data_IF_010079254638
#
_entry.id   IF_010079254638
#
_cell.length_a   1.000
_cell.length_b   1.000
_cell.length_c   1.000
_cell.angle_alpha   90.00
_cell.angle_beta   90.00
_cell.angle_gamma   90.00
#
_symmetry.space_group_name_H-M   'P 1'
#
loop_
_entity.id
_entity.type
_entity.pdbx_description
1 polymer ?
#
# COMPACT_ATOMS: atom_id res chain seq x y z
N UNK A 1 -3.27 92.91 -35.62
CA UNK A 1 -4.20 92.13 -34.37
C UNK A 1 -3.91 90.90 -35.16
N UNK A 2 -3.54 90.00 -34.48
CA UNK A 2 -2.88 88.42 -34.52
C UNK A 2 -3.85 87.56 -34.26
N UNK A 3 -4.93 86.76 -34.73
CA UNK A 3 -5.09 85.47 -34.12
C UNK A 3 -4.52 84.46 -33.90
N UNK A 4 -4.13 83.91 -33.22
CA UNK A 4 -3.15 82.37 -33.42
C UNK A 4 -4.21 80.94 -33.55
N UNK A 5 -3.99 80.48 -34.66
CA UNK A 5 -4.03 79.11 -35.77
C UNK A 5 -3.97 77.97 -34.33
N UNK A 6 -5.14 76.96 -33.91
CA UNK A 6 -5.03 76.22 -33.34
C UNK A 6 -4.70 74.82 -34.18
N UNK A 7 -3.59 74.14 -33.99
CA UNK A 7 -2.97 73.34 -34.20
C UNK A 7 -3.91 72.05 -33.67
N UNK A 8 -4.69 71.11 -34.37
CA UNK A 8 -5.36 69.60 -34.15
C UNK A 8 -4.50 68.24 -34.35
N UNK A 9 -3.72 68.01 -32.66
CA UNK A 9 -3.01 67.10 -32.60
C UNK A 9 -3.64 65.58 -32.37
N UNK A 10 -3.95 64.84 -33.88
CA UNK A 10 -5.07 63.61 -33.55
C UNK A 10 -4.22 62.23 -33.11
N UNK A 11 -4.70 62.38 -32.22
CA UNK A 11 -3.84 61.04 -31.20
C UNK A 11 -4.74 59.44 -31.87
N UNK A 12 -3.58 58.77 -32.55
CA UNK A 12 -4.62 57.47 -33.36
C UNK A 12 -4.22 56.46 -32.15
N UNK A 13 -5.41 56.42 -31.08
CA UNK A 13 -5.70 54.94 -30.50
C UNK A 13 -5.44 53.61 -31.15
N UNK A 14 -4.01 53.06 -31.59
CA UNK A 14 -4.62 52.00 -31.96
C UNK A 14 -4.99 50.40 -30.60
N UNK A 15 -6.63 50.23 -30.60
CA UNK A 15 -6.69 48.92 -29.53
C UNK A 15 -6.42 48.05 -30.36
N UNK A 16 -5.15 47.28 -29.48
CA UNK A 16 -4.90 46.06 -29.87
C UNK A 16 -5.43 45.00 -29.15
N UNK A 17 -6.62 44.78 -29.79
CA UNK A 17 -7.28 43.21 -29.54
C UNK A 17 -6.89 42.43 -28.89
N UNK A 18 -6.36 42.09 -27.65
CA UNK A 18 -5.71 40.86 -27.38
C UNK A 18 -6.77 39.79 -27.53
N UNK A 19 -6.74 38.83 -28.45
CA UNK A 19 -7.40 37.69 -28.60
C UNK A 19 -6.79 36.73 -27.58
N UNK A 20 -7.86 36.67 -26.21
CA UNK A 20 -7.67 35.35 -25.47
C UNK A 20 -7.77 34.39 -25.63
N UNK A 21 -6.22 33.63 -25.80
CA UNK A 21 -6.67 32.13 -26.19
C UNK A 21 -7.26 31.83 -24.97
N UNK A 22 -8.01 30.97 -25.08
CA UNK A 22 -8.91 30.11 -24.50
C UNK A 22 -7.88 29.05 -23.91
N UNK A 23 -7.95 29.14 -22.10
CA UNK A 23 -6.91 27.58 -21.77
C UNK A 23 -7.61 26.89 -22.10
N UNK A 24 -8.04 25.75 -22.61
CA UNK A 24 -8.42 24.28 -22.34
C UNK A 24 -7.83 24.09 -21.18
N UNK A 25 -8.69 23.70 -20.25
CA UNK A 25 -8.86 23.14 -19.02
C UNK A 25 -8.95 22.04 -19.64
N UNK A 26 -7.87 21.20 -20.01
CA UNK A 26 -8.01 19.72 -20.29
C UNK A 26 -8.24 19.02 -18.42
N UNK A 27 -9.72 18.98 -18.42
CA UNK A 27 -10.63 18.19 -17.60
C UNK A 27 -9.29 16.69 -17.52
N UNK A 28 -8.66 16.65 -16.11
CA UNK A 28 -7.89 14.88 -16.17
C UNK A 28 -8.80 13.66 -16.33
N UNK A 29 -8.30 12.92 -17.05
CA UNK A 29 -9.09 11.74 -17.40
C UNK A 29 -9.78 10.83 -16.50
N UNK A 30 -10.67 10.12 -15.58
CA UNK A 30 -11.06 9.66 -14.72
C UNK A 30 -10.19 8.47 -14.49
N UNK A 31 -10.00 8.06 -13.65
CA UNK A 31 -9.14 7.07 -13.10
C UNK A 31 -9.90 5.95 -13.86
N UNK A 32 -9.30 4.82 -14.44
CA UNK A 32 -9.69 3.64 -15.06
C UNK A 32 -9.67 2.40 -13.63
N UNK A 33 -11.18 1.75 -13.38
CA UNK A 33 -11.55 0.62 -12.38
C UNK A 33 -11.10 -0.26 -13.20
N UNK A 34 -10.54 -1.38 -12.68
CA UNK A 34 -11.07 -2.28 -13.05
C UNK A 34 -10.95 -3.85 -11.32
N UNK A 35 -12.28 -3.69 -11.60
CA UNK A 35 -13.19 -4.52 -10.88
C UNK A 35 -13.16 -6.03 -10.07
N UNK A 36 -13.11 -6.59 -9.70
CA UNK A 36 -13.03 -8.13 -8.94
C UNK A 36 -12.56 -8.83 -10.10
N UNK A 37 -11.34 -8.35 -10.41
CA UNK A 37 -10.23 -9.19 -10.80
C UNK A 37 -10.01 -10.50 -9.64
N UNK A 38 -10.15 -11.63 -9.94
CA UNK A 38 -9.86 -13.22 -9.52
C UNK A 38 -8.84 -13.12 -9.94
N UNK A 39 -8.13 -13.14 -8.55
CA UNK A 39 -6.56 -13.65 -8.75
C UNK A 39 -6.30 -15.20 -7.83
N UNK A 40 -7.34 -15.47 -7.71
CA UNK A 40 -7.60 -17.34 -7.23
C UNK A 40 -8.72 -17.72 -6.85
N UNK A 41 -8.43 -19.04 -6.44
CA UNK A 41 -9.76 -19.86 -5.71
C UNK A 41 -9.16 -20.70 -4.38
N UNK A 42 -10.21 -20.39 -3.62
CA UNK A 42 -9.95 -21.18 -2.36
C UNK A 42 -11.57 -21.28 -1.94
N UNK A 43 -11.77 -23.04 -1.65
CA UNK A 43 -12.97 -23.94 -0.93
C UNK A 43 -14.23 -23.06 -1.96
N UNK A 44 -14.17 -23.44 -3.05
CA UNK A 44 -15.29 -22.53 -3.83
C UNK A 44 -15.83 -20.96 -3.71
N UNK A 45 -14.89 -20.46 -3.19
CA UNK A 45 -15.19 -18.96 -3.04
C UNK A 45 -13.86 -18.24 -4.07
N UNK A 46 -14.19 -17.21 -5.03
CA UNK A 46 -13.04 -16.15 -5.64
C UNK A 46 -12.34 -15.29 -4.98
N UNK A 47 -10.91 -15.44 -4.78
CA UNK A 47 -10.22 -14.41 -4.11
C UNK A 47 -9.85 -13.07 -4.69
N UNK A 48 -10.40 -11.98 -5.12
CA UNK A 48 -10.29 -10.69 -6.01
C UNK A 48 -9.52 -9.36 -5.20
N UNK A 49 -9.20 -8.93 -6.45
CA UNK A 49 -8.32 -7.41 -6.37
C UNK A 49 -9.10 -6.43 -7.30
N UNK A 50 -9.21 -4.99 -7.07
CA UNK A 50 -9.20 -3.97 -7.88
C UNK A 50 -7.69 -3.29 -8.35
N UNK A 51 -8.19 -3.12 -9.98
CA UNK A 51 -6.88 -2.21 -10.41
C UNK A 51 -7.80 -0.64 -10.70
N UNK A 52 -6.72 0.22 -10.24
CA UNK A 52 -6.92 1.42 -10.15
C UNK A 52 -5.92 2.17 -10.82
N UNK A 53 -6.05 2.83 -11.97
CA UNK A 53 -5.17 3.28 -12.63
C UNK A 53 -5.24 4.93 -12.52
N UNK A 54 -4.57 5.79 -12.70
CA UNK A 54 -4.85 7.05 -12.88
C UNK A 54 -4.35 6.95 -14.37
N UNK A 55 -4.80 8.45 -14.81
CA UNK A 55 -4.79 8.73 -16.59
C UNK A 55 -3.25 8.53 -17.10
N UNK A 56 -2.78 9.48 -15.91
CA UNK A 56 -0.97 9.19 -16.18
C UNK A 56 -0.17 8.25 -15.57
N UNK A 57 -0.54 6.74 -15.17
CA UNK A 57 0.38 5.49 -14.60
C UNK A 57 1.85 6.51 -14.71
N UNK A 58 2.57 5.76 -13.90
CA UNK A 58 4.11 5.86 -13.99
C UNK A 58 4.67 4.54 -13.65
N UNK A 59 4.18 3.66 -14.03
CA UNK A 59 4.48 2.10 -14.15
C UNK A 59 4.60 1.37 -13.14
N UNK A 60 5.03 2.12 -12.10
CA UNK A 60 4.97 1.60 -10.89
C UNK A 60 3.43 1.16 -9.97
N UNK A 61 3.11 -0.10 -8.95
CA UNK A 61 2.13 -0.26 -8.86
C UNK A 61 2.00 -0.17 -7.28
N UNK A 62 1.41 0.29 -6.16
CA UNK A 62 1.04 0.03 -4.86
C UNK A 62 -0.20 -0.82 -4.52
N UNK A 63 0.86 -1.96 -4.04
CA UNK A 63 -0.91 -3.24 -3.24
C UNK A 63 -0.96 -2.68 -1.83
N UNK A 64 -2.88 -1.86 -1.89
CA UNK A 64 -3.14 -1.90 -0.42
C UNK A 64 -4.15 -3.48 0.22
N UNK A 65 -3.20 -3.76 1.32
CA UNK A 65 -3.72 -5.01 1.91
C UNK A 65 -4.93 -4.72 2.73
N UNK A 66 -6.07 -4.83 1.99
CA UNK A 66 -7.43 -4.60 2.90
C UNK A 66 -7.53 -5.90 4.22
N UNK A 67 -6.99 -5.34 5.35
CA UNK A 67 -7.06 -6.60 6.10
C UNK A 67 -6.96 -5.35 7.51
N UNK A 68 -7.93 -5.66 8.28
CA UNK A 68 -7.94 -5.24 9.66
C UNK A 68 -8.19 -6.51 10.97
N UNK A 69 -7.22 -7.01 11.39
CA UNK A 69 -7.48 -8.29 12.09
C UNK A 69 -7.76 -9.11 11.46
N UNK A 70 -7.25 -9.64 10.30
CA UNK A 70 -7.49 -10.54 9.10
C UNK A 70 -8.68 -10.83 8.49
N UNK A 71 -9.41 -10.10 9.54
CA UNK A 71 -10.90 -9.78 7.95
C UNK A 71 -10.03 -8.69 6.96
N UNK A 72 -10.34 -9.47 5.61
CA UNK A 72 -11.00 -9.11 4.66
C UNK A 72 -12.21 -8.64 4.23
N UNK A 73 -12.82 -7.37 3.53
CA UNK A 73 -13.94 -7.38 3.26
C UNK A 73 -13.77 -6.29 1.54
N UNK A 74 -15.08 -6.74 0.96
CA UNK A 74 -15.43 -6.03 -0.39
C UNK A 74 -16.17 -4.81 -0.01
N UNK A 75 -15.70 -3.56 -0.49
CA UNK A 75 -16.23 -2.39 -0.69
C UNK A 75 -16.42 -2.09 -2.65
N UNK A 76 -17.31 -1.37 -2.41
CA UNK A 76 -17.33 -0.62 -3.63
C UNK A 76 -15.69 -0.33 -4.04
N UNK A 77 -15.25 -0.33 -5.55
CA UNK A 77 -14.48 -0.01 -6.17
C UNK A 77 -13.91 1.33 -6.13
N UNK A 78 -14.90 2.25 -6.12
CA UNK A 78 -15.26 3.75 -6.20
C UNK A 78 -14.77 4.08 -5.26
N UNK A 79 -14.93 3.89 -3.98
CA UNK A 79 -14.57 4.42 -2.44
C UNK A 79 -12.87 4.74 -2.33
N UNK A 80 -12.14 3.81 -2.89
CA UNK A 80 -10.95 4.18 -3.20
C UNK A 80 -10.19 5.02 -4.19
N UNK A 81 -11.22 5.99 -5.34
CA UNK A 81 -10.81 6.59 -5.61
C UNK A 81 -10.55 8.14 -4.50
N UNK A 82 -11.64 8.32 -3.40
CA UNK A 82 -11.10 9.45 -2.65
C UNK A 82 -10.28 8.64 -1.45
N UNK A 83 -10.14 7.48 -0.96
CA UNK A 83 -8.86 6.55 -0.29
C UNK A 83 -7.45 6.69 -0.05
N UNK A 84 -7.81 6.26 -1.60
CA UNK A 84 -6.50 5.89 -2.24
C UNK A 84 -5.98 6.92 -3.31
N UNK A 85 -6.62 8.71 -3.40
CA UNK A 85 -5.96 9.30 -3.76
C UNK A 85 -5.31 10.14 -3.86
N UNK A 86 -4.58 10.42 -2.97
CA UNK A 86 -2.89 10.29 -2.77
C UNK A 86 -2.14 9.27 -3.30
N UNK A 87 -2.28 8.26 -3.67
CA UNK A 87 -1.18 7.53 -4.19
C UNK A 87 -1.87 7.83 -5.85
N UNK A 88 -3.31 7.86 -6.35
CA UNK A 88 -3.49 7.97 -7.38
C UNK A 88 -2.57 9.63 -8.26
N UNK A 89 -2.54 10.74 -7.37
CA UNK A 89 -1.93 12.16 -7.36
C UNK A 89 -0.22 11.56 -7.86
N UNK A 90 0.20 10.68 -7.05
CA UNK A 90 1.67 10.54 -6.88
C UNK A 90 1.62 9.44 -8.14
N UNK A 91 0.76 8.80 -9.22
CA UNK A 91 0.89 8.20 -10.43
C UNK A 91 1.38 6.83 -10.33
N UNK A 92 0.95 6.54 -8.98
CA UNK A 92 1.10 4.99 -9.01
C UNK A 92 -0.56 4.26 -9.31
N UNK A 93 -0.17 3.29 -9.98
CA UNK A 93 -1.73 2.56 -9.75
C UNK A 93 -1.88 1.62 -8.84
N UNK A 94 -2.79 1.33 -8.10
CA UNK A 94 -3.54 0.84 -7.09
C UNK A 94 -4.48 0.33 -7.14
N UNK A 95 -3.64 -1.17 -6.69
CA UNK A 95 -4.48 -2.30 -6.30
C UNK A 95 -5.03 -2.26 -4.64
N UNK A 96 -6.19 -2.86 -4.58
CA UNK A 96 -6.46 -3.21 -3.68
C UNK A 96 -6.87 -4.87 -3.60
N UNK A 97 -6.17 -5.53 -2.34
CA UNK A 97 -5.99 -6.74 -2.52
C UNK A 97 -7.05 -7.01 -1.13
N UNK A 98 -7.93 -8.31 -2.07
CA UNK A 98 -8.54 -8.78 -0.52
C UNK A 98 -8.09 -10.46 -0.86
N UNK A 99 -7.90 -10.95 1.13
CA UNK A 99 -7.70 -12.07 0.87
C UNK A 99 -8.74 -13.09 1.40
N UNK A 100 -8.67 -14.19 1.41
CA UNK A 100 -9.59 -15.27 2.38
C UNK A 100 -9.81 -14.46 4.13
N UNK A 101 -11.37 -14.21 4.34
CA UNK A 101 -11.27 -13.74 5.58
C UNK A 101 -11.91 -14.06 6.45
N UNK A 102 -11.15 -14.12 7.89
CA UNK A 102 -11.37 -14.62 9.49
C UNK A 102 -13.13 -14.18 9.01
N UNK A 103 -13.98 -15.28 9.75
CA UNK A 103 -13.40 -16.22 10.57
C UNK A 103 -13.31 -17.66 10.00
N UNK A 104 -13.57 -17.85 9.06
CA UNK A 104 -13.41 -19.21 7.88
C UNK A 104 -12.20 -19.05 7.88
N UNK A 105 -10.99 -18.08 7.00
CA UNK A 105 -9.27 -18.34 7.08
C UNK A 105 -8.91 -17.63 8.44
N UNK A 106 -7.69 -18.32 8.49
CA UNK A 106 -6.99 -17.47 9.58
C UNK A 106 -5.87 -17.16 8.90
N UNK A 107 -4.69 -16.26 9.99
CA UNK A 107 -3.51 -15.92 9.63
C UNK A 107 -2.75 -16.34 8.90
N UNK A 108 -2.05 -17.55 8.86
CA UNK A 108 -1.52 -18.59 7.61
C UNK A 108 -2.27 -18.37 6.17
N UNK A 109 -3.39 -18.22 6.45
CA UNK A 109 -4.75 -18.41 4.80
C UNK A 109 -4.08 -17.01 4.24
N UNK A 110 -4.29 -15.71 4.99
CA UNK A 110 -4.15 -14.93 4.55
C UNK A 110 -2.63 -14.24 3.90
N UNK A 111 -1.61 -14.88 4.57
CA UNK A 111 -0.37 -14.71 4.23
C UNK A 111 -0.19 -15.42 2.74
N UNK A 112 -0.69 -16.77 2.62
CA UNK A 112 -0.99 -17.73 1.14
C UNK A 112 -1.40 -16.94 0.06
N UNK A 113 -2.02 -16.37 0.75
CA UNK A 113 -3.60 -15.30 -0.13
C UNK A 113 -2.45 -13.90 -0.97
N UNK A 114 -2.01 -13.05 0.00
CA UNK A 114 -1.58 -11.64 -0.26
C UNK A 114 -0.15 -12.33 -1.13
N UNK A 115 0.33 -13.45 -1.46
CA UNK A 115 1.65 -13.98 -1.69
C UNK A 115 1.05 -14.07 -2.86
N UNK A 116 -0.19 -14.84 -3.14
CA UNK A 116 -0.53 -15.43 -4.76
C UNK A 116 -0.89 -13.68 -5.29
N UNK A 117 -1.66 -13.18 -4.66
CA UNK A 117 -2.17 -11.58 -5.28
C UNK A 117 -1.04 -11.08 -6.17
N UNK A 118 0.57 -11.00 -5.30
CA UNK A 118 1.24 -10.47 -5.79
C UNK A 118 2.16 -11.15 -7.19
N UNK A 119 1.95 -12.17 -7.29
CA UNK A 119 2.18 -13.23 -8.11
C UNK A 119 1.08 -12.84 -9.44
N UNK A 120 -0.17 -13.05 -8.95
CA UNK A 120 -0.90 -12.65 -10.35
C UNK A 120 -0.28 -11.12 -10.86
N UNK A 121 -0.29 -10.11 -9.99
CA UNK A 121 -0.22 -9.01 -10.94
C UNK A 121 1.11 -8.92 -11.14
N UNK A 122 1.91 -9.69 -11.15
CA UNK A 122 3.29 -9.49 -11.74
C UNK A 122 2.98 -10.62 -13.05
N UNK A 123 2.57 -11.14 -13.04
CA UNK A 123 2.08 -12.07 -14.38
C UNK A 123 0.99 -11.39 -15.06
N UNK A 124 0.33 -10.74 -14.73
CA UNK A 124 -0.62 -9.44 -15.64
C UNK A 124 -0.13 -8.23 -16.00
N UNK A 125 1.21 -7.79 -14.86
CA UNK A 125 1.46 -6.56 -14.91
C UNK A 125 1.88 -5.54 -16.39
N UNK A 126 2.00 -6.76 -17.15
CA UNK A 126 2.17 -6.04 -18.93
C UNK A 126 0.87 -5.67 -19.18
N UNK A 127 -0.38 -6.19 -19.38
CA UNK A 127 -1.95 -5.77 -19.65
C UNK A 127 -2.54 -4.39 -18.81
N UNK A 128 -1.93 -4.30 -17.83
CA UNK A 128 -2.14 -3.24 -17.18
C UNK A 128 -1.19 -2.12 -17.02
N UNK A 129 -0.53 -1.61 -18.23
CA UNK A 129 1.22 -1.32 -18.16
C UNK A 129 1.93 -0.84 -16.66
N UNK A 130 2.00 -1.71 -16.21
CA UNK A 130 2.62 -2.08 -14.65
C UNK A 130 4.56 -2.48 -15.23
N UNK A 131 5.60 -1.80 -14.28
CA UNK A 131 6.32 -2.71 -14.21
C UNK A 131 6.58 -3.69 -13.07
N UNK A 132 7.02 -5.04 -13.70
CA UNK A 132 6.61 -5.79 -12.56
C UNK A 132 7.85 -6.03 -11.29
N UNK A 133 8.89 -5.12 -11.83
CA UNK A 133 9.96 -5.06 -10.86
C UNK A 133 9.55 -3.95 -10.17
N UNK A 134 8.39 -3.01 -9.77
CA UNK A 134 8.32 -1.89 -9.22
C UNK A 134 7.24 -1.95 -8.28
N UNK A 135 6.99 -3.28 -7.59
CA UNK A 135 5.79 -3.57 -6.82
C UNK A 135 5.76 -3.32 -5.86
N UNK A 136 5.21 -1.96 -5.18
CA UNK A 136 4.89 -1.50 -3.78
C UNK A 136 3.50 -2.16 -3.04
N UNK A 137 3.79 -2.48 -1.42
CA UNK A 137 2.86 -3.17 -0.46
C UNK A 137 3.19 -1.89 0.60
N UNK A 138 1.38 -1.69 0.80
CA UNK A 138 1.53 -0.86 2.41
C UNK A 138 0.07 -1.74 2.74
N UNK A 139 -0.04 -1.46 4.04
CA UNK A 139 -1.40 -2.19 4.89
C UNK A 139 -0.98 -1.41 6.31
N UNK A 140 -2.35 -1.36 7.33
CA UNK A 140 -1.96 -1.29 8.34
C UNK A 140 -2.55 -2.42 9.36
N UNK A 141 -1.85 -2.67 11.10
CA UNK A 141 -2.22 -3.42 11.56
C UNK A 141 -2.47 -4.78 11.17
N UNK A 142 -3.19 -6.26 11.09
CA UNK A 142 -2.79 -6.86 10.12
C UNK A 142 -2.43 -6.91 8.37
N UNK A 143 -2.91 -5.99 8.16
CA UNK A 143 -2.06 -5.26 6.97
C UNK A 143 -1.07 -5.19 6.53
N UNK A 144 -0.63 -4.28 7.62
CA UNK A 144 1.19 -4.30 7.72
C UNK A 144 1.62 -5.43 8.31
N UNK A 145 1.48 -6.60 9.17
CA UNK A 145 2.20 -7.67 9.58
C UNK A 145 1.69 -8.32 8.05
N UNK A 146 1.12 -8.50 6.83
CA UNK A 146 0.92 -9.14 6.00
C UNK A 146 2.24 -8.15 5.18
N UNK A 147 2.19 -7.07 5.08
CA UNK A 147 2.94 -6.17 4.25
C UNK A 147 4.38 -6.47 4.53
N UNK A 148 4.57 -7.11 5.61
CA UNK A 148 6.42 -7.49 6.48
C UNK A 148 6.45 -8.81 5.89
N UNK A 149 5.44 -9.43 6.35
CA UNK A 149 5.46 -10.88 5.66
C UNK A 149 5.80 -10.84 4.02
N UNK A 150 5.40 -10.47 3.00
CA UNK A 150 5.61 -10.11 1.84
C UNK A 150 7.27 -9.80 2.01
N UNK A 151 7.31 -8.82 2.64
CA UNK A 151 8.89 -8.17 2.37
C UNK A 151 10.19 -9.16 3.00
N UNK A 152 9.50 -10.18 4.10
CA UNK A 152 10.60 -10.69 4.64
C UNK A 152 10.58 -12.07 3.74
N UNK A 153 9.85 -12.55 3.34
CA UNK A 153 9.65 -14.09 2.84
C UNK A 153 9.08 -14.24 1.55
N UNK A 154 9.46 -13.25 0.31
CA UNK A 154 8.93 -13.14 -0.78
C UNK A 154 10.15 -14.07 -0.87
N UNK A 155 9.17 -14.91 -2.16
CA UNK A 155 9.70 -16.31 -2.53
C UNK A 155 9.73 -16.05 -4.48
N UNK A 156 11.06 -16.88 -4.86
CA UNK A 156 10.62 -17.12 -6.57
C UNK A 156 9.81 -17.72 -7.15
N UNK A 157 9.19 -18.19 -8.60
CA UNK A 157 8.93 -18.23 -9.04
C UNK A 157 8.75 -19.90 -9.60
N UNK A 158 8.45 -20.89 -9.02
CA UNK A 158 8.46 -22.21 -9.85
C UNK A 158 7.76 -22.38 -11.35
N UNK A 159 8.90 -22.41 -11.74
CA UNK A 159 8.95 -22.43 -13.64
C UNK A 159 7.87 -23.71 -13.63
N UNK A 160 8.25 -24.49 -13.42
CA UNK A 160 7.35 -25.90 -13.58
C UNK A 160 6.19 -26.00 -13.23
N UNK A 161 5.32 -24.98 -12.36
CA UNK A 161 4.31 -25.41 -11.97
C UNK A 161 3.25 -25.18 -12.86
N UNK A 162 2.31 -25.61 -12.45
CA UNK A 162 0.83 -26.08 -14.12
C UNK A 162 -0.13 -24.99 -13.86
N UNK A 163 0.13 -24.30 -12.29
CA UNK A 163 -0.79 -22.91 -12.38
C UNK A 163 0.50 -21.82 -12.35
N UNK A 164 -0.20 -20.86 -13.71
CA UNK A 164 0.77 -19.84 -14.24
C UNK A 164 1.14 -18.85 -13.25
N UNK A 165 0.08 -18.21 -12.44
CA UNK A 165 0.17 -17.36 -11.05
C UNK A 165 1.72 -18.08 -10.57
N UNK A 166 1.77 -19.19 -10.00
CA UNK A 166 2.94 -19.79 -9.48
C UNK A 166 4.04 -19.12 -10.32
N UNK A 167 4.53 -19.65 -11.24
CA UNK A 167 5.37 -19.17 -12.24
C UNK A 167 5.76 -17.62 -11.78
N UNK A 168 5.62 -16.87 -11.36
CA UNK A 168 6.01 -15.76 -10.96
C UNK A 168 6.19 -15.53 -9.28
N UNK A 169 7.03 -14.61 -9.26
CA UNK A 169 8.05 -14.37 -7.99
C UNK A 169 6.87 -13.65 -6.62
N UNK A 170 6.79 -13.99 -5.85
CA UNK A 170 5.99 -12.92 -4.73
C UNK A 170 6.56 -11.72 -3.95
N UNK A 171 8.13 -12.10 -4.99
CA UNK A 171 9.26 -10.91 -3.86
C UNK A 171 8.59 -9.40 -4.39
N UNK A 172 8.77 -8.58 -3.55
CA UNK A 172 8.05 -7.18 -3.46
C UNK A 172 9.74 -6.08 -3.90
N UNK A 173 9.64 -4.87 -4.00
CA UNK A 173 10.13 -3.58 -4.25
C UNK A 173 10.61 -2.98 -2.97
N UNK A 174 9.63 -2.73 -2.13
CA UNK A 174 8.96 -1.82 -0.79
C UNK A 174 8.32 -2.14 -0.05
N UNK A 175 7.96 -2.04 1.02
CA UNK A 175 6.93 -2.40 1.96
C UNK A 175 6.84 -1.29 2.99
N UNK A 176 5.36 -0.61 3.31
CA UNK A 176 5.22 0.33 3.99
C UNK A 176 4.49 -0.56 5.18
N UNK A 177 4.41 -0.67 6.51
CA UNK A 177 3.76 -1.23 7.27
C UNK A 177 3.27 -0.34 8.59
N UNK A 178 2.19 0.07 8.35
CA UNK A 178 1.35 0.78 9.59
C UNK A 178 1.19 0.25 11.27
N UNK A 179 1.88 0.68 12.21
CA UNK A 179 1.34 -0.33 13.12
C UNK A 179 0.96 -2.16 13.38
N UNK A 180 2.41 -2.75 13.16
CA UNK A 180 2.14 -3.95 12.30
C UNK A 180 2.28 -4.55 14.17
N UNK A 181 2.03 -5.24 13.65
CA UNK A 181 1.89 -6.99 15.07
C UNK A 181 3.52 -7.42 14.19
N UNK A 182 4.69 -7.85 14.55
CA UNK A 182 5.20 -8.49 13.84
C UNK A 182 6.17 -9.96 14.81
N UNK A 183 5.40 -10.27 15.85
CA UNK A 183 5.72 -11.24 16.26
C UNK A 183 4.66 -12.09 17.08
N UNK A 184 4.02 -13.06 16.68
CA UNK A 184 2.75 -13.98 16.75
C UNK A 184 2.98 -14.93 17.42
N UNK A 185 4.12 -15.16 17.83
CA UNK A 185 4.48 -16.32 18.87
C UNK A 185 3.77 -16.17 20.19
N UNK A 186 2.96 -17.39 21.05
CA UNK A 186 2.22 -17.18 21.88
C UNK A 186 0.67 -16.72 21.70
N UNK A 187 -0.12 -16.27 20.74
CA UNK A 187 -1.01 -15.41 19.46
C UNK A 187 -1.93 -16.52 20.20
N UNK A 188 -1.25 -17.45 19.71
CA UNK A 188 -2.86 -19.08 19.54
C UNK A 188 -3.69 -18.96 20.96
N UNK A 189 -2.43 -19.65 22.07
CA UNK A 189 -2.81 -19.85 23.08
C UNK A 189 -3.13 -18.58 24.50
N UNK A 190 -2.11 -18.20 24.33
CA UNK A 190 -1.83 -16.84 25.59
C UNK A 190 -2.07 -15.23 24.50
N UNK A 191 -2.65 -14.72 23.96
CA UNK A 191 -2.68 -13.79 23.24
C UNK A 191 -2.33 -12.11 24.16
N UNK A 192 -2.00 -11.93 23.77
CA UNK A 192 -1.53 -10.14 24.71
C UNK A 192 -3.49 -9.91 24.79
N UNK A 193 -3.27 -8.93 26.26
CA UNK A 193 -4.74 -8.94 26.83
C UNK A 193 -5.65 -8.09 26.43
N UNK A 194 -4.83 -6.92 25.11
CA UNK A 194 -5.63 -5.95 24.53
C UNK A 194 -6.20 -6.89 23.33
N UNK A 195 -5.56 -8.02 22.61
CA UNK A 195 -5.96 -8.79 21.63
C UNK A 195 -6.58 -9.71 22.48
N UNK A 196 -6.91 -10.42 23.57
CA UNK A 196 -8.12 -10.92 24.27
C UNK A 196 -9.59 -10.54 24.17
N UNK A 197 -9.03 -9.46 24.70
CA UNK A 197 -10.68 -8.13 24.87
C UNK A 197 -11.52 -7.99 23.97
N UNK A 198 -10.89 -8.07 22.27
CA UNK A 198 -11.48 -8.10 21.47
C UNK A 198 -12.46 -9.36 20.84
N UNK A 199 -13.03 -9.84 21.07
CA UNK A 199 -13.41 -11.20 20.96
C UNK A 199 -13.33 -11.60 19.17
N UNK A 200 -13.71 -10.41 18.69
CA UNK A 200 -13.12 -10.36 17.03
C UNK A 200 -12.06 -10.98 16.41
N UNK A 201 -11.10 -10.85 17.48
CA UNK A 201 -9.29 -11.00 16.98
C UNK A 201 -9.49 -12.61 17.47
N UNK A 202 -10.46 -13.57 17.88
CA UNK A 202 -9.95 -14.88 17.88
C UNK A 202 -9.90 -15.81 16.95
N UNK A 203 -10.83 -15.79 15.93
CA UNK A 203 -11.17 -16.52 14.91
C UNK A 203 -9.60 -16.59 14.25
N UNK A 204 -9.05 -15.64 14.01
CA UNK A 204 -8.10 -15.30 12.93
C UNK A 204 -6.61 -16.14 13.15
N UNK A 205 -6.84 -16.20 14.86
CA UNK A 205 -5.66 -16.69 15.67
C UNK A 205 -6.02 -18.28 16.01
N UNK A 206 -6.99 -19.06 15.36
CA UNK A 206 -6.90 -20.09 15.77
C UNK A 206 -7.05 -20.83 14.67
N UNK A 207 -5.47 -21.54 14.93
CA UNK A 207 -4.65 -22.19 13.39
C UNK A 207 -3.76 -23.24 14.66
N UNK A 208 -2.73 -24.09 14.25
CA UNK A 208 -2.20 -24.69 14.71
C UNK A 208 -0.89 -23.65 15.46
N UNK A 209 -0.57 -23.76 16.70
CA UNK A 209 0.81 -22.93 17.03
C UNK A 209 1.80 -22.79 16.99
N UNK A 210 1.81 -24.49 16.07
CA UNK A 210 3.28 -25.00 15.43
C UNK A 210 3.66 -23.47 14.15
N UNK A 211 2.81 -23.29 13.84
CA UNK A 211 2.42 -22.19 12.71
C UNK A 211 3.12 -20.69 12.66
N UNK A 212 2.99 -20.58 14.45
CA UNK A 212 3.21 -18.86 14.85
C UNK A 212 4.83 -18.73 14.16
N UNK A 213 6.00 -19.12 14.52
CA UNK A 213 6.89 -18.49 13.73
C UNK A 213 6.81 -18.51 12.15
N UNK A 214 6.08 -19.57 12.16
CA UNK A 214 6.00 -19.49 9.85
C UNK A 214 4.98 -17.88 10.04
N UNK A 215 4.71 -17.55 10.88
CA UNK A 215 3.87 -16.33 10.46
C UNK A 215 4.35 -15.09 11.33
N UNK A 216 5.52 -15.02 11.62
CA UNK A 216 6.00 -14.17 12.63
C UNK A 216 7.46 -13.17 11.50
N UNK A 217 7.05 -12.20 11.41
CA UNK A 217 7.79 -11.27 10.36
C UNK A 217 9.37 -11.45 10.99
N UNK A 218 9.50 -10.73 12.09
CA UNK A 218 10.46 -10.86 12.66
C UNK A 218 11.75 -11.88 12.61
N UNK A 219 10.91 -13.03 12.65
CA UNK A 219 11.61 -14.52 12.75
C UNK A 219 12.39 -14.42 11.07
N UNK A 220 11.46 -13.69 9.67
CA UNK A 220 12.01 -14.07 8.97
C UNK A 220 13.15 -13.18 8.68
N UNK A 221 13.92 -12.11 9.11
CA UNK A 221 14.62 -11.00 8.42
C UNK A 221 15.94 -11.87 7.73
N UNK A 222 16.23 -12.13 6.89
CA UNK A 222 17.57 -12.17 6.03
C UNK A 222 18.31 -10.70 5.11
N UNK A 223 19.36 -10.78 4.65
CA UNK A 223 20.11 -9.95 4.15
C UNK A 223 18.95 -9.34 2.57
N UNK A 224 18.45 -10.68 2.25
CA UNK A 224 17.49 -10.85 1.31
C UNK A 224 16.18 -9.94 1.21
N UNK A 225 15.82 -9.71 2.63
CA UNK A 225 14.38 -8.95 2.56
C UNK A 225 14.37 -7.71 1.85
N UNK A 226 13.20 -7.42 1.37
CA UNK A 226 12.95 -6.50 0.69
C UNK A 226 13.18 -4.63 1.41
N UNK A 227 13.09 -3.44 0.86
CA UNK A 227 13.28 -2.66 2.34
C UNK A 227 11.90 -2.49 2.38
N UNK A 228 11.46 -1.85 3.70
CA UNK A 228 10.68 -1.79 4.66
C UNK A 228 10.13 -0.87 5.51
N UNK A 229 9.45 0.10 5.27
CA UNK A 229 9.02 0.70 6.24
C UNK A 229 8.36 0.85 7.23
N UNK A 230 8.63 0.76 8.71
CA UNK A 230 7.46 0.49 9.43
C UNK A 230 6.77 2.29 9.82
N UNK A 231 5.66 2.69 10.27
CA UNK A 231 5.37 3.99 11.39
C UNK A 231 4.28 3.24 12.12
N UNK A 232 4.75 3.78 13.38
CA UNK A 232 4.39 3.30 14.49
C UNK A 232 4.11 4.26 15.88
N UNK A 233 2.76 4.25 16.54
CA UNK A 233 2.45 5.25 17.66
C UNK A 233 3.05 4.66 18.49
N UNK A 234 3.66 6.00 19.55
CA UNK A 234 3.55 5.57 20.52
C UNK A 234 3.45 5.18 21.81
N UNK A 235 1.46 5.43 21.33
CA UNK A 235 0.76 5.70 22.42
C UNK A 235 -0.30 4.46 21.99
N UNK A 236 0.42 2.97 21.32
CA UNK A 236 -0.56 2.18 20.74
C UNK A 236 -0.54 1.07 21.68
N UNK A 237 -1.73 0.63 21.99
CA UNK A 237 -2.30 -0.14 23.43
C UNK A 237 -2.82 -1.75 22.65
N UNK A 238 -2.79 -1.52 21.35
CA UNK A 238 -3.44 -2.78 20.86
C UNK A 238 -2.66 -3.60 20.44
N UNK A 239 -1.71 -3.03 19.64
CA UNK A 239 -0.08 -3.54 19.01
C UNK A 239 0.96 -2.78 19.62
N UNK A 240 1.13 -2.91 20.63
CA UNK A 240 2.60 -2.35 21.25
C UNK A 240 4.07 -2.33 20.22
N UNK A 241 4.34 -0.65 20.58
CA UNK A 241 5.57 -0.52 19.43
C UNK A 241 6.46 -1.19 19.90
N UNK A 242 6.69 -2.20 20.79
CA UNK A 242 7.85 -2.58 20.95
C UNK A 242 7.96 -3.89 19.75
N UNK A 243 6.81 -3.77 18.68
CA UNK A 243 6.81 -4.98 17.76
C UNK A 243 7.54 -4.31 16.15
N UNK A 244 7.37 -3.11 16.39
CA UNK A 244 7.90 -2.55 15.42
C UNK A 244 9.51 -2.16 15.89
N UNK A 245 10.14 -1.78 17.08
CA UNK A 245 11.15 -1.28 17.70
C UNK A 245 12.26 -3.25 17.54
N UNK A 246 11.53 -4.27 17.88
CA UNK A 246 12.52 -5.61 18.01
C UNK A 246 12.35 -5.92 16.35
N UNK A 247 11.22 -5.20 15.75
CA UNK A 247 11.63 -5.46 14.16
C UNK A 247 12.67 -4.48 13.42
N UNK A 248 12.62 -3.72 13.80
CA UNK A 248 13.83 -2.82 13.59
C UNK A 248 15.28 -3.41 13.88
N UNK A 249 15.55 -3.94 15.36
CA UNK A 249 16.84 -4.82 15.97
C UNK A 249 16.85 -5.64 15.19
N UNK A 250 16.37 -6.25 14.59
CA UNK A 250 16.48 -7.86 14.19
C UNK A 250 16.79 -6.96 12.14
N UNK A 251 16.74 -6.38 11.81
CA UNK A 251 16.82 -5.74 10.42
C UNK A 251 18.20 -5.15 10.50
N UNK A 252 18.28 -4.82 12.08
CA UNK A 252 19.86 -3.71 12.08
C UNK A 252 20.99 -4.91 12.29
N UNK A 253 20.64 -6.36 12.63
CA UNK A 253 21.44 -7.33 12.07
C UNK A 253 21.61 -8.08 11.33
N UNK A 254 21.19 -7.90 9.93
CA UNK A 254 21.57 -7.71 8.32
C UNK A 254 21.58 -6.50 7.64
N UNK A 255 22.14 -7.11 6.42
CA UNK A 255 21.75 -6.24 5.61
C UNK A 255 21.00 -5.19 4.65
N UNK A 256 19.80 -5.88 5.28
CA UNK A 256 18.57 -5.38 4.57
C UNK A 256 18.00 -4.27 4.67
N UNK A 257 17.43 -3.41 4.50
CA UNK A 257 16.93 -2.15 4.19
C UNK A 257 15.45 -1.66 5.07
N UNK A 258 16.31 -0.80 6.40
CA UNK A 258 14.85 -0.79 7.45
C UNK A 258 14.64 0.32 7.82
N UNK A 259 13.54 1.34 8.42
CA UNK A 259 12.94 2.17 9.13
C UNK A 259 12.14 2.03 10.01
N UNK A 260 12.15 2.97 10.93
CA UNK A 260 11.17 3.07 12.15
C UNK A 260 10.69 4.40 12.26
N UNK A 261 9.18 4.82 12.01
CA UNK A 261 9.09 6.52 12.22
C UNK A 261 8.42 5.99 13.33
N UNK A 262 8.59 6.45 14.73
CA UNK A 262 7.72 6.43 15.76
C UNK A 262 6.81 8.20 16.14
N UNK A 263 5.39 7.88 15.25
CA UNK A 263 4.66 9.36 15.96
C UNK A 263 4.36 9.27 17.08
N UNK A 264 4.30 10.42 17.75
CA UNK A 264 4.72 10.61 18.94
C UNK A 264 2.76 11.39 19.04
N UNK A 265 2.05 10.38 20.35
CA UNK A 265 1.18 10.53 20.31
C UNK A 265 0.08 9.81 20.22
N UNK A 266 0.59 8.95 18.95
CA UNK A 266 -0.75 8.24 17.82
C UNK A 266 -0.91 6.89 18.99
N UNK A 267 -2.18 6.67 18.39
CA UNK A 267 -2.62 5.37 19.25
C UNK A 267 -2.46 4.43 18.14
N UNK A 268 -3.46 2.97 18.36
CA UNK A 268 -3.64 2.47 16.85
C UNK A 268 -4.08 2.61 15.59
N UNK A 269 -3.51 4.04 15.27
CA UNK A 269 -4.02 4.70 14.10
C UNK A 269 -3.44 5.79 14.24
N UNK A 270 -3.84 7.15 13.01
CA UNK A 270 -3.39 8.18 13.02
C UNK A 270 -4.27 9.48 12.99
N UNK A 271 -4.17 10.65 13.51
CA UNK A 271 -4.53 11.60 13.42
C UNK A 271 -5.04 11.86 11.65
N UNK A 272 -5.92 12.78 11.45
CA UNK A 272 -5.75 13.43 10.04
C UNK A 272 -4.58 14.09 9.68
N UNK A 273 -3.93 15.27 10.90
CA UNK A 273 -2.76 16.09 11.41
C UNK A 273 -1.36 14.71 10.95
N UNK A 274 -1.45 13.98 11.80
CA UNK A 274 -0.37 12.75 11.52
C UNK A 274 -0.30 12.31 10.37
N UNK A 275 -1.51 11.93 9.42
CA UNK A 275 -1.63 11.46 8.38
C UNK A 275 -1.01 12.19 7.51
N UNK A 276 -1.37 13.48 7.65
CA UNK A 276 -0.85 14.37 6.48
C UNK A 276 0.52 15.20 6.58
N UNK A 277 0.96 14.93 7.71
CA UNK A 277 2.67 15.77 8.58
C UNK A 277 3.81 14.78 8.55
N UNK A 278 3.21 13.21 8.93
CA UNK A 278 4.20 12.18 9.06
C UNK A 278 3.56 11.65 8.26
N UNK A 279 3.13 10.59 8.11
CA UNK A 279 2.57 9.52 7.53
C UNK A 279 2.69 9.60 5.79
N UNK A 280 2.12 10.48 5.40
CA UNK A 280 1.63 10.15 4.02
C UNK A 280 3.42 10.45 3.25
N UNK A 281 3.80 11.66 4.22
CA UNK A 281 4.92 12.28 3.18
C UNK A 281 6.31 11.08 3.53
N UNK A 282 6.42 10.23 4.51
CA UNK A 282 7.30 9.12 5.01
C UNK A 282 6.63 8.24 4.12
N UNK A 283 5.70 7.58 3.83
CA UNK A 283 5.16 6.68 2.59
C UNK A 283 5.38 6.83 1.24
N UNK A 284 5.20 8.31 1.08
CA UNK A 284 5.68 8.64 -0.93
C UNK A 284 7.21 8.80 -1.27
N UNK A 285 7.91 9.46 0.12
CA UNK A 285 9.32 9.37 0.57
C UNK A 285 9.88 8.00 -0.10
N UNK A 286 9.52 7.33 1.19
CA UNK A 286 9.29 5.76 0.41
C UNK A 286 9.48 5.21 -0.60
N UNK A 287 8.40 5.03 -0.69
CA UNK A 287 7.67 4.44 -1.88
C UNK A 287 8.49 5.45 -3.28
N UNK A 288 9.04 6.38 -3.34
CA UNK A 288 9.57 7.65 -4.78
C UNK A 288 11.13 7.04 -4.44
N UNK A 289 12.03 6.83 -3.52
CA UNK A 289 13.29 6.10 -3.49
C UNK A 289 13.15 4.36 -4.25
N UNK A 290 11.87 3.51 -3.46
CA UNK A 290 12.39 2.29 -4.54
C UNK A 290 11.53 1.79 -5.08
N UNK A 291 10.41 2.49 -5.70
CA UNK A 291 9.53 2.38 -6.89
C UNK A 291 10.06 3.02 -8.03
N UNK A 292 10.90 4.22 -8.01
CA UNK A 292 11.52 4.91 -8.99
C UNK A 292 11.70 4.10 -10.22
N UNK A 293 12.01 4.45 -11.24
CA UNK A 293 12.15 3.83 -12.79
C UNK A 293 14.09 3.31 -12.70
N UNK A 294 14.70 2.50 -13.07
CA UNK A 294 15.80 2.19 -13.10
C UNK A 294 16.33 2.77 -14.45
#
# INVERSE_FOLDING_TARGET
>A
MASPSRLLVACLFLCGSWAAIPSVLHAEEPAKIHADLVYGHKDGMALTLDIIQPAKANGAAVLWLQSGGWYSSWTEPENFLIAGKAYLDQHYTLIIVRHGSAPRYQVPDAVADVRRAVRYVRWKAKDYGIDPERLGVFGGSAGGHLTLMLATTGEEGDASSKDEVLRHSSRIAAGVALYPPTDLRGFVKTPPQAIRDIPALKPPLQFDEALEPSVSPILHVTDASAPMLMIHGDKDELVPLWHSTNMEAAIQKTTAIGKLVVVKGAAHGYSPEQQAEIVGPETFAWFGEYLKAK
#
